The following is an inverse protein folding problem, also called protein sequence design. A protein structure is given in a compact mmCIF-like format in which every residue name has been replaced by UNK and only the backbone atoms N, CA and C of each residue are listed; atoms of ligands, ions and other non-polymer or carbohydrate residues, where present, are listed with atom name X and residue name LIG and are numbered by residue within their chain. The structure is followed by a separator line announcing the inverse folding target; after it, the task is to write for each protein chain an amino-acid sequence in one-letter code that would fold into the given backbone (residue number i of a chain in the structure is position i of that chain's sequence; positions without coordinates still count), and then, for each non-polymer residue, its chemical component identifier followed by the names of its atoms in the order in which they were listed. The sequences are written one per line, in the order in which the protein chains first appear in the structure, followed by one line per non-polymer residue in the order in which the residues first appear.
data_IF_743984141694
#
_entry.id   IF_743984141694
#
_cell.length_a   1.000
_cell.length_b   1.000
_cell.length_c   1.000
_cell.angle_alpha   90.00
_cell.angle_beta   90.00
_cell.angle_gamma   90.00
#
_symmetry.space_group_name_H-M   'P 1'
#
loop_
_entity.id
_entity.type
_entity.pdbx_description
1 polymer ?
#
# COMPACT_ATOMS: atom_id res chain seq x y z
N UNK A 1 95.36 23.35 -27.00
CA UNK A 1 93.77 24.13 -26.13
C UNK A 1 93.66 22.96 -25.30
N UNK A 2 93.12 23.36 -24.05
CA UNK A 2 92.41 22.21 -23.20
C UNK A 2 90.46 21.68 -23.78
N UNK A 3 90.54 20.39 -23.90
CA UNK A 3 89.32 19.99 -24.24
C UNK A 3 88.96 19.94 -22.43
N UNK A 4 87.99 20.63 -22.41
CA UNK A 4 86.82 20.46 -21.20
C UNK A 4 86.03 19.32 -21.84
N UNK A 5 86.68 18.69 -20.66
CA UNK A 5 85.16 17.12 -20.80
C UNK A 5 84.20 17.71 -20.17
N UNK A 6 83.20 17.70 -20.66
CA UNK A 6 81.53 17.64 -19.57
C UNK A 6 81.42 16.86 -19.68
N UNK A 7 81.65 16.98 -18.04
CA UNK A 7 81.42 15.60 -17.27
C UNK A 7 80.43 14.84 -17.39
N UNK A 8 80.19 13.56 -17.69
CA UNK A 8 79.51 12.53 -17.74
C UNK A 8 78.54 12.85 -17.15
N UNK A 9 77.46 13.01 -17.93
CA UNK A 9 76.08 12.93 -16.73
C UNK A 9 75.91 11.36 -16.46
N UNK A 10 75.99 11.25 -15.35
CA UNK A 10 75.76 10.38 -14.09
C UNK A 10 74.71 9.79 -15.05
N UNK A 11 74.67 8.35 -15.56
CA UNK A 11 73.97 7.59 -15.88
C UNK A 11 72.54 7.71 -15.08
N UNK A 12 71.29 8.10 -15.49
CA UNK A 12 70.13 7.60 -14.66
C UNK A 12 70.21 7.05 -14.21
N UNK A 13 70.08 6.19 -13.18
CA UNK A 13 70.08 4.53 -12.72
C UNK A 13 68.21 4.02 -12.58
N UNK A 14 68.11 3.52 -13.92
CA UNK A 14 66.47 3.56 -13.91
C UNK A 14 66.30 4.22 -15.87
N UNK A 15 67.39 4.41 -16.20
CA UNK A 15 67.29 4.25 -17.71
C UNK A 15 66.90 3.15 -18.52
N UNK A 16 65.71 2.78 -19.41
CA UNK A 16 65.55 1.90 -19.35
C UNK A 16 66.22 0.79 -20.99
N UNK A 17 66.08 -0.18 -21.14
CA UNK A 17 66.76 -0.67 -22.00
C UNK A 17 66.24 -0.19 -23.95
N UNK A 18 66.83 0.92 -24.25
CA UNK A 18 66.88 1.65 -25.40
C UNK A 18 67.68 1.57 -26.15
N UNK A 19 66.99 1.59 -27.03
CA UNK A 19 67.67 2.04 -28.77
C UNK A 19 68.44 3.27 -28.88
N UNK A 20 69.77 3.84 -28.81
CA UNK A 20 70.34 5.17 -29.26
C UNK A 20 70.83 4.82 -30.49
N UNK A 21 70.51 6.08 -31.57
CA UNK A 21 71.11 6.10 -32.68
C UNK A 21 72.43 6.84 -32.73
N UNK A 22 73.37 6.18 -33.60
CA UNK A 22 74.74 5.69 -33.52
C UNK A 22 75.49 6.64 -34.74
N UNK A 23 74.81 6.18 -35.91
CA UNK A 23 75.14 6.18 -37.38
C UNK A 23 74.42 6.43 -38.14
N UNK A 24 74.46 7.98 -39.13
CA UNK A 24 73.13 7.92 -40.08
C UNK A 24 74.09 8.03 -41.15
N UNK A 25 73.25 7.57 -42.70
CA UNK A 25 74.36 7.95 -44.07
C UNK A 25 73.29 8.31 -45.10
N UNK A 26 74.24 9.17 -45.88
CA UNK A 26 73.03 9.44 -47.25
C UNK A 26 74.06 9.36 -48.77
N UNK A 27 73.68 8.74 -49.25
CA UNK A 27 74.60 8.26 -50.80
C UNK A 27 73.80 8.51 -51.52
N UNK A 28 74.46 9.26 -52.87
CA UNK A 28 74.15 9.61 -54.11
C UNK A 28 72.49 10.43 -54.20
N UNK A 29 72.41 11.24 -52.56
CA UNK A 29 71.35 12.35 -53.09
C UNK A 29 71.73 13.43 -52.65
N UNK A 30 71.42 14.42 -53.37
CA UNK A 30 71.78 15.72 -53.76
C UNK A 30 72.89 15.88 -53.76
N UNK A 31 74.06 17.04 -52.77
CA UNK A 31 75.17 16.85 -53.01
C UNK A 31 75.65 15.91 -52.25
N UNK A 32 75.57 15.14 -51.61
CA UNK A 32 76.26 13.41 -50.48
C UNK A 32 76.48 12.80 -52.17
N UNK A 33 77.59 12.16 -51.73
CA UNK A 33 77.71 10.64 -53.07
C UNK A 33 77.88 9.78 -51.53
N UNK A 34 78.58 9.78 -50.49
CA UNK A 34 78.75 8.68 -49.81
C UNK A 34 79.20 9.65 -48.52
N UNK A 35 77.74 10.03 -47.75
CA UNK A 35 78.78 10.85 -46.31
C UNK A 35 77.77 10.44 -45.19
N UNK A 36 78.56 9.91 -44.30
CA UNK A 36 78.18 9.31 -42.66
C UNK A 36 78.57 10.46 -41.89
N UNK A 37 77.66 10.14 -40.68
CA UNK A 37 77.27 11.27 -39.51
C UNK A 37 77.03 10.48 -38.58
N UNK A 38 78.39 10.32 -37.52
CA UNK A 38 78.30 9.47 -36.00
C UNK A 38 77.72 10.32 -35.08
N UNK A 39 77.40 9.73 -34.45
CA UNK A 39 75.88 10.65 -33.30
C UNK A 39 76.86 9.90 -31.67
N UNK A 40 77.12 11.03 -31.23
CA UNK A 40 78.23 11.63 -30.04
C UNK A 40 76.84 10.96 -28.76
N UNK A 41 76.61 9.80 -28.30
CA UNK A 41 75.68 9.72 -26.69
C UNK A 41 74.15 9.86 -27.61
N UNK A 42 73.98 9.45 -28.72
CA UNK A 42 72.44 9.92 -29.79
C UNK A 42 72.61 11.78 -29.96
N UNK A 43 73.34 12.04 -30.10
CA UNK A 43 73.28 13.59 -30.90
C UNK A 43 74.12 13.88 -31.51
N UNK A 44 73.48 14.42 -32.99
CA UNK A 44 74.37 15.18 -34.29
C UNK A 44 74.43 16.59 -33.87
N UNK A 45 75.54 17.02 -33.81
CA UNK A 45 75.70 18.54 -34.41
C UNK A 45 76.23 18.82 -35.70
N UNK A 46 75.84 19.97 -36.51
CA UNK A 46 76.09 19.86 -37.72
C UNK A 46 76.34 21.63 -38.10
N UNK A 47 77.65 21.64 -38.05
CA UNK A 47 78.68 22.98 -38.09
C UNK A 47 79.01 23.27 -39.54
N UNK A 48 79.10 24.88 -40.06
CA UNK A 48 79.49 25.01 -41.30
C UNK A 48 78.75 26.18 -41.51
N UNK A 49 78.92 26.75 -43.03
CA UNK A 49 78.74 28.06 -43.33
C UNK A 49 77.20 27.89 -44.13
N UNK A 50 76.41 28.92 -44.18
CA UNK A 50 74.90 28.60 -44.63
C UNK A 50 75.26 28.19 -46.17
N UNK A 51 74.34 27.15 -46.71
CA UNK A 51 74.64 26.54 -48.08
C UNK A 51 75.31 24.99 -47.86
N UNK A 52 76.27 24.65 -46.50
CA UNK A 52 76.56 23.60 -46.31
C UNK A 52 76.06 22.28 -46.44
N UNK A 53 74.68 22.24 -46.68
CA UNK A 53 73.97 21.07 -46.80
C UNK A 53 73.20 20.91 -45.24
N UNK A 54 73.38 21.39 -44.55
CA UNK A 54 73.01 20.90 -43.02
C UNK A 54 71.60 20.99 -43.05
N UNK A 55 70.74 21.85 -43.35
CA UNK A 55 69.11 21.33 -43.18
C UNK A 55 68.43 20.32 -44.16
N UNK A 56 69.34 19.95 -45.79
CA UNK A 56 69.24 19.02 -46.44
C UNK A 56 69.40 17.31 -45.16
N UNK A 57 70.55 17.00 -44.43
CA UNK A 57 70.89 16.48 -43.90
C UNK A 57 69.27 16.07 -42.68
N UNK A 58 68.77 16.95 -42.49
CA UNK A 58 67.51 17.26 -41.58
C UNK A 58 66.50 16.26 -42.33
N UNK A 59 66.33 17.68 -43.59
CA UNK A 59 64.74 16.89 -44.34
C UNK A 59 65.32 15.72 -44.99
N UNK A 60 66.33 15.00 -45.19
CA UNK A 60 66.71 13.71 -45.76
C UNK A 60 67.06 12.46 -44.44
N UNK A 61 66.97 12.86 -43.49
CA UNK A 61 66.94 11.91 -42.05
C UNK A 61 66.04 11.65 -41.30
N UNK A 62 65.60 12.55 -40.27
CA UNK A 62 64.82 13.00 -39.11
C UNK A 62 63.92 13.90 -39.84
N UNK A 63 62.80 13.90 -39.35
CA UNK A 63 62.17 12.54 -39.31
C UNK A 63 61.62 11.48 -40.01
N UNK A 64 62.43 11.96 -42.21
CA UNK A 64 62.05 11.22 -42.87
C UNK A 64 62.15 9.86 -42.79
N UNK A 65 63.07 9.20 -42.35
CA UNK A 65 63.30 7.89 -42.24
C UNK A 65 62.45 6.66 -41.19
N UNK A 66 62.02 7.87 -40.46
CA UNK A 66 61.24 7.29 -39.00
C UNK A 66 59.55 7.77 -39.65
N UNK A 67 59.17 8.36 -40.51
CA UNK A 67 58.16 8.78 -41.16
C UNK A 67 57.38 8.04 -42.44
N UNK A 68 58.51 7.41 -42.89
CA UNK A 68 58.50 7.38 -44.71
C UNK A 68 57.57 7.90 -45.72
N UNK A 69 57.47 9.39 -45.55
CA UNK A 69 56.43 10.11 -46.02
C UNK A 69 57.50 11.37 -47.05
N UNK A 70 57.06 11.03 -48.13
CA UNK A 70 57.19 11.62 -49.03
C UNK A 70 56.86 13.13 -49.44
N UNK A 71 55.66 13.45 -48.73
CA UNK A 71 54.74 14.46 -48.65
C UNK A 71 55.47 15.39 -48.63
N UNK A 72 56.31 16.70 -49.54
CA UNK A 72 57.12 17.38 -49.52
C UNK A 72 56.45 18.19 -47.60
N UNK A 73 55.26 18.49 -47.57
CA UNK A 73 54.91 19.18 -45.86
C UNK A 73 55.70 18.47 -44.85
N UNK A 74 55.86 17.65 -44.93
CA UNK A 74 56.76 16.11 -43.92
C UNK A 74 58.22 16.69 -44.24
N UNK A 75 58.42 16.58 -45.23
CA UNK A 75 60.30 16.89 -45.26
C UNK A 75 60.97 18.07 -45.15
N UNK A 76 59.80 19.11 -45.59
CA UNK A 76 60.77 20.55 -45.56
C UNK A 76 60.91 21.20 -43.95
N UNK A 77 61.87 21.83 -44.27
CA UNK A 77 62.56 22.15 -42.35
C UNK A 77 61.34 23.67 -42.32
N UNK A 78 60.61 24.13 -43.06
CA UNK A 78 60.25 25.63 -43.39
C UNK A 78 59.00 25.29 -43.74
N UNK A 79 58.01 24.15 -43.68
CA UNK A 79 57.08 23.68 -43.76
C UNK A 79 56.40 24.15 -45.03
N UNK A 80 57.33 24.57 -45.95
CA UNK A 80 57.38 25.19 -47.56
C UNK A 80 56.74 24.03 -48.06
N UNK A 81 56.41 23.89 -49.23
CA UNK A 81 56.28 22.80 -50.25
C UNK A 81 57.15 23.02 -51.23
N UNK A 82 58.11 23.58 -51.66
CA UNK A 82 58.71 23.57 -52.59
C UNK A 82 60.40 22.64 -52.35
N UNK A 83 60.20 21.90 -51.64
CA UNK A 83 61.15 21.10 -50.77
C UNK A 83 60.83 19.32 -51.20
N UNK A 84 60.49 19.15 -52.48
CA UNK A 84 60.41 17.75 -52.67
C UNK A 84 60.96 16.67 -52.74
N UNK A 85 60.88 15.27 -52.17
CA UNK A 85 62.03 14.15 -52.29
C UNK A 85 62.16 14.57 -54.13
N UNK A 86 61.79 15.00 -54.83
CA UNK A 86 62.25 14.38 -56.63
C UNK A 86 63.49 15.70 -56.76
N UNK A 87 63.34 17.05 -56.12
CA UNK A 87 64.33 18.05 -55.97
C UNK A 87 65.50 17.52 -55.44
N UNK A 88 65.35 16.78 -54.36
CA UNK A 88 66.69 16.31 -53.30
C UNK A 88 67.43 15.20 -53.79
N UNK A 89 66.62 14.33 -55.24
CA UNK A 89 67.55 13.31 -56.19
C UNK A 89 67.91 14.26 -57.25
N UNK A 90 66.77 15.36 -58.08
CA UNK A 90 67.26 15.32 -59.11
C UNK A 90 67.59 16.90 -59.74
N UNK A 91 67.96 17.41 -58.54
CA UNK A 91 68.25 18.65 -58.40
C UNK A 91 69.98 19.12 -58.25
N UNK A 92 70.55 20.02 -57.55
CA UNK A 92 71.43 20.19 -57.28
C UNK A 92 72.60 18.52 -56.75
N UNK A 93 73.62 18.35 -57.92
CA UNK A 93 74.47 17.82 -57.66
C UNK A 93 74.01 16.31 -58.48
N UNK A 94 72.88 16.29 -59.51
CA UNK A 94 72.09 15.24 -60.62
C UNK A 94 72.96 14.92 -61.68
N UNK A 95 73.18 13.98 -61.96
CA UNK A 95 73.72 13.88 -63.40
C UNK A 95 72.64 12.67 -63.93
N UNK A 96 72.62 12.56 -65.19
CA UNK A 96 71.58 11.85 -65.97
C UNK A 96 70.32 11.82 -66.15
N UNK A 97 69.38 10.43 -67.07
CA UNK A 97 68.40 10.88 -66.51
C UNK A 97 67.40 10.37 -65.70
N UNK A 98 68.14 9.33 -64.64
CA UNK A 98 67.29 8.57 -63.58
C UNK A 98 68.73 8.73 -62.07
N UNK A 99 68.29 8.78 -61.20
CA UNK A 99 69.41 8.90 -60.22
C UNK A 99 68.07 7.74 -59.26
N UNK A 100 69.60 6.98 -58.40
CA UNK A 100 69.12 6.33 -57.43
C UNK A 100 70.02 6.77 -56.15
N UNK A 101 69.51 6.73 -54.75
CA UNK A 101 70.39 7.12 -53.53
C UNK A 101 69.67 6.40 -52.52
N UNK A 102 70.36 6.37 -51.88
CA UNK A 102 69.92 5.63 -50.15
C UNK A 102 70.16 6.84 -49.15
N UNK A 103 69.47 6.58 -47.86
CA UNK A 103 69.23 7.22 -46.84
C UNK A 103 68.39 6.49 -45.65
N UNK A 104 69.40 6.07 -44.66
CA UNK A 104 69.92 5.10 -43.39
C UNK A 104 69.93 5.90 -42.18
N UNK A 105 69.67 5.51 -41.07
CA UNK A 105 69.93 5.28 -39.98
C UNK A 105 70.45 3.84 -39.00
N UNK A 106 71.79 3.88 -38.69
CA UNK A 106 71.50 2.81 -37.33
C UNK A 106 71.53 3.24 -36.21
N UNK A 107 70.63 2.34 -35.54
CA UNK A 107 70.40 2.23 -33.72
C UNK A 107 71.09 1.31 -33.10
N UNK A 108 71.77 1.33 -32.01
CA UNK A 108 72.38 0.57 -30.97
C UNK A 108 71.48 0.27 -29.55
N UNK A 109 71.09 -0.92 -29.29
CA UNK A 109 70.62 -1.11 -27.93
C UNK A 109 71.46 -0.99 -26.50
N UNK A 110 70.75 -1.45 -25.86
CA UNK A 110 72.15 -1.38 -24.48
C UNK A 110 72.13 -2.40 -24.39
N UNK A 111 71.90 -3.58 -24.90
CA UNK A 111 72.23 -5.57 -24.70
C UNK A 111 73.05 -5.50 -26.02
N UNK A 112 73.59 -4.33 -26.94
CA UNK A 112 74.67 -4.66 -27.84
C UNK A 112 73.94 -5.34 -29.11
N UNK A 113 72.57 -5.15 -29.62
CA UNK A 113 71.80 -5.50 -30.25
C UNK A 113 72.02 -3.95 -31.48
N UNK A 114 71.58 -4.30 -32.77
CA UNK A 114 71.63 -2.97 -33.82
C UNK A 114 70.52 -3.13 -34.31
N UNK A 115 70.49 -2.07 -34.82
CA UNK A 115 68.57 -2.05 -35.75
C UNK A 115 69.48 -0.69 -36.92
N UNK A 116 69.34 -1.32 -37.98
CA UNK A 116 69.64 -0.71 -39.13
C UNK A 116 68.03 -0.14 -39.72
N UNK A 117 67.89 1.05 -40.22
CA UNK A 117 66.11 1.39 -41.12
C UNK A 117 66.83 2.46 -42.12
N UNK A 118 66.16 2.25 -43.03
CA UNK A 118 66.43 3.19 -44.17
C UNK A 118 65.59 3.22 -45.52
N UNK A 119 65.85 4.30 -46.13
CA UNK A 119 64.59 3.79 -47.83
C UNK A 119 66.34 3.82 -49.14
N UNK A 120 65.86 3.33 -50.33
CA UNK A 120 66.21 3.22 -51.21
C UNK A 120 65.21 4.63 -51.79
N UNK A 121 65.78 5.48 -52.71
CA UNK A 121 64.87 6.57 -53.18
C UNK A 121 65.51 6.38 -54.68
N UNK A 122 64.38 6.49 -55.58
CA UNK A 122 64.94 6.70 -57.00
C UNK A 122 63.66 7.59 -57.73
N UNK A 123 64.37 8.48 -58.55
CA UNK A 123 63.61 9.25 -59.68
C UNK A 123 64.28 9.63 -61.05
N UNK A 124 63.49 10.37 -61.47
CA UNK A 124 64.06 10.65 -63.36
C UNK A 124 63.39 12.07 -63.44
N UNK A 125 64.23 12.40 -64.74
CA UNK A 125 63.95 13.60 -65.52
C UNK A 125 62.66 13.59 -65.45
N UNK A 126 61.62 13.00 -66.33
CA UNK A 126 60.50 12.36 -66.69
C UNK A 126 58.96 12.70 -66.21
N UNK A 127 59.64 12.34 -64.51
CA UNK A 127 58.34 12.36 -63.78
C UNK A 127 58.38 12.96 -62.26
N UNK A 128 57.70 13.81 -61.94
CA UNK A 128 58.11 14.46 -60.06
C UNK A 128 57.68 13.33 -59.17
N UNK A 129 57.76 12.34 -59.59
CA UNK A 129 57.22 10.76 -58.64
C UNK A 129 58.20 10.50 -57.95
N UNK A 130 58.63 10.58 -56.99
CA UNK A 130 59.84 9.56 -56.62
C UNK A 130 59.31 7.92 -55.95
N UNK A 131 60.10 7.15 -56.55
CA UNK A 131 59.88 5.95 -55.83
C UNK A 131 60.78 5.15 -54.65
N UNK A 132 60.06 5.17 -53.70
CA UNK A 132 60.67 4.68 -52.68
C UNK A 132 60.51 3.43 -51.93
N UNK A 133 61.96 2.29 -51.44
CA UNK A 133 62.04 1.40 -51.60
C UNK A 133 62.68 1.01 -49.94
N UNK A 134 61.68 1.03 -48.76
CA UNK A 134 62.03 0.94 -47.50
C UNK A 134 62.89 -0.38 -47.27
N UNK A 135 63.84 -0.42 -45.92
CA UNK A 135 64.00 -1.39 -45.70
C UNK A 135 64.58 -1.43 -44.13
N UNK A 136 64.61 -2.86 -43.23
CA UNK A 136 65.69 -2.64 -41.82
C UNK A 136 65.62 -4.20 -42.07
N UNK A 137 67.00 -4.15 -41.30
CA UNK A 137 68.24 -4.71 -40.78
C UNK A 137 68.57 -4.92 -39.85
N UNK A 138 69.18 -6.61 -39.22
CA UNK A 138 69.63 -6.06 -37.20
C UNK A 138 71.59 -6.09 -38.24
N UNK A 139 71.68 -6.04 -39.48
CA UNK A 139 73.46 -5.61 -39.93
C UNK A 139 73.74 -4.28 -39.57
N UNK A 140 74.96 -4.03 -40.06
CA UNK A 140 75.22 -2.78 -39.56
C UNK A 140 76.11 -2.15 -41.24
N UNK A 141 75.75 -0.53 -41.79
CA UNK A 141 76.03 -0.56 -42.78
C UNK A 141 77.46 -0.15 -43.49
N UNK A 142 78.08 -1.14 -44.56
CA UNK A 142 79.12 -0.84 -44.89
C UNK A 142 80.36 -1.05 -43.31
N UNK A 143 80.13 -2.47 -43.49
CA UNK A 143 81.16 -2.37 -41.99
C UNK A 143 81.58 -4.17 -42.63
N UNK A 144 83.04 -4.93 -42.36
CA UNK A 144 83.12 -6.04 -42.96
C UNK A 144 82.16 -7.32 -42.73
N UNK A 145 81.14 -7.12 -41.38
CA UNK A 145 80.24 -8.22 -41.28
C UNK A 145 78.74 -7.57 -41.38
N UNK A 146 78.69 -6.81 -42.28
CA UNK A 146 77.80 -5.27 -42.59
C UNK A 146 76.83 -5.83 -43.72
N UNK A 147 75.90 -5.18 -44.37
CA UNK A 147 75.67 -4.94 -45.42
C UNK A 147 75.99 -3.67 -46.39
N UNK A 148 76.13 -3.80 -47.87
CA UNK A 148 76.81 -2.44 -48.48
C UNK A 148 75.15 -2.18 -49.12
N UNK A 149 75.20 -0.61 -49.62
CA UNK A 149 74.31 -0.13 -50.16
C UNK A 149 74.93 0.24 -51.83
N UNK A 150 75.92 0.44 -52.22
CA UNK A 150 76.50 0.37 -53.44
C UNK A 150 77.13 -0.85 -53.79
N UNK A 151 77.37 -1.23 -54.98
CA UNK A 151 78.18 -2.14 -55.30
C UNK A 151 79.47 -1.51 -55.73
N UNK A 152 80.79 -2.39 -56.09
CA UNK A 152 82.02 -2.61 -56.23
C UNK A 152 82.26 -1.47 -57.37
N UNK A 153 81.80 -0.57 -57.99
CA UNK A 153 82.46 0.17 -59.16
C UNK A 153 81.10 1.47 -58.37
N UNK A 154 80.90 1.64 -56.73
CA UNK A 154 79.88 2.48 -56.37
C UNK A 154 78.79 3.28 -56.80
N UNK A 155 78.25 2.51 -58.15
CA UNK A 155 76.73 2.64 -58.05
C UNK A 155 75.92 2.04 -56.86
N UNK A 156 74.46 2.97 -56.56
CA UNK A 156 73.63 2.86 -55.61
C UNK A 156 73.01 1.42 -56.00
N UNK A 157 73.04 0.34 -55.13
CA UNK A 157 72.20 -1.16 -55.95
C UNK A 157 70.66 -1.00 -55.81
N UNK A 158 70.34 -1.60 -56.80
CA UNK A 158 68.86 -1.81 -57.45
C UNK A 158 67.95 -2.65 -56.41
N UNK A 159 66.42 -2.73 -56.49
CA UNK A 159 65.77 -3.24 -55.43
C UNK A 159 66.22 -4.71 -55.21
N UNK A 160 66.32 -5.34 -56.55
CA UNK A 160 66.57 -6.99 -56.55
C UNK A 160 67.99 -7.15 -55.42
N UNK A 161 69.12 -6.39 -55.84
CA UNK A 161 69.91 -6.43 -55.26
C UNK A 161 70.15 -6.14 -53.86
N UNK A 162 69.34 -5.39 -53.44
CA UNK A 162 69.69 -4.84 -51.93
C UNK A 162 67.99 -5.88 -51.13
N UNK A 163 67.33 -6.76 -52.01
CA UNK A 163 66.81 -8.01 -51.11
C UNK A 163 67.83 -9.16 -51.04
N UNK A 164 68.66 -8.81 -51.91
CA UNK A 164 69.95 -10.33 -52.03
C UNK A 164 70.96 -9.98 -51.10
N UNK A 165 71.05 -8.49 -51.16
CA UNK A 165 72.70 -8.06 -49.88
C UNK A 165 71.64 -8.33 -48.13
N UNK A 166 70.42 -7.80 -48.15
CA UNK A 166 69.92 -7.81 -46.82
C UNK A 166 69.87 -9.45 -46.80
N UNK A 167 69.30 -10.26 -47.05
CA UNK A 167 69.23 -11.83 -47.45
C UNK A 167 68.10 -12.33 -46.03
N UNK A 168 68.61 -12.56 -45.06
CA UNK A 168 68.19 -13.20 -44.12
C UNK A 168 68.20 -12.01 -42.41
N UNK A 169 68.79 -11.08 -43.00
CA UNK A 169 69.55 -10.38 -41.75
C UNK A 169 68.37 -9.09 -41.46
N UNK A 170 67.37 -8.93 -42.63
CA UNK A 170 67.00 -7.77 -42.47
C UNK A 170 65.58 -8.45 -43.96
N UNK A 171 64.74 -6.83 -44.32
CA UNK A 171 64.08 -6.73 -44.88
C UNK A 171 63.38 -5.69 -45.80
N UNK A 172 63.50 -5.61 -47.26
CA UNK A 172 62.63 -4.69 -48.13
C UNK A 172 60.93 -4.83 -47.51
N UNK A 173 60.14 -3.64 -47.42
CA UNK A 173 58.77 -3.37 -47.39
C UNK A 173 58.09 -3.11 -48.10
N UNK A 174 57.09 -4.19 -48.58
CA UNK A 174 56.01 -3.61 -49.12
C UNK A 174 55.55 -2.17 -49.27
N UNK A 175 55.07 -1.90 -48.27
CA UNK A 175 54.60 -0.67 -48.07
C UNK A 175 55.08 0.54 -47.08
N UNK A 176 55.43 1.60 -47.08
CA UNK A 176 55.28 2.64 -46.10
C UNK A 176 54.97 2.36 -44.68
N UNK A 177 53.64 1.93 -44.82
CA UNK A 177 52.76 1.54 -43.52
C UNK A 177 53.57 0.44 -42.62
N UNK A 178 53.94 -0.66 -43.37
CA UNK A 178 54.75 -1.64 -43.23
C UNK A 178 55.79 -1.71 -42.65
N UNK A 179 56.33 -0.76 -42.86
CA UNK A 179 57.74 -0.84 -42.48
C UNK A 179 57.56 0.53 -41.44
N UNK A 180 56.80 1.23 -41.53
CA UNK A 180 56.73 2.26 -40.28
C UNK A 180 56.05 1.40 -39.17
N UNK A 181 55.12 0.81 -39.24
CA UNK A 181 54.92 -0.12 -38.11
C UNK A 181 55.91 -1.10 -37.29
N UNK A 182 56.90 -2.05 -38.21
CA UNK A 182 58.18 -2.17 -38.02
C UNK A 182 59.22 -1.24 -36.88
N UNK A 183 59.52 0.22 -37.29
CA UNK A 183 60.61 0.35 -37.04
C UNK A 183 59.94 1.42 -35.51
N UNK A 184 58.34 1.80 -35.51
CA UNK A 184 57.67 2.01 -34.11
C UNK A 184 57.73 0.40 -33.48
N UNK A 185 57.41 -0.62 -33.84
CA UNK A 185 57.79 -2.02 -33.07
C UNK A 185 59.31 -2.07 -32.49
N UNK A 186 59.87 -1.84 -33.22
CA UNK A 186 61.83 -2.22 -32.60
C UNK A 186 62.14 -0.52 -31.47
N UNK A 187 61.76 0.76 -32.28
CA UNK A 187 62.42 1.48 -31.38
C UNK A 187 61.33 2.31 -30.49
N UNK A 188 60.24 2.29 -30.62
CA UNK A 188 59.21 2.71 -29.52
C UNK A 188 58.08 1.42 -29.18
N UNK A 189 58.27 0.48 -28.73
CA UNK A 189 57.49 -0.63 -28.11
C UNK A 189 56.65 -0.17 -27.25
N UNK A 190 56.04 1.07 -26.54
CA UNK A 190 55.11 1.09 -25.44
C UNK A 190 54.30 2.52 -26.69
N UNK A 191 54.72 3.10 -27.53
CA UNK A 191 53.77 4.05 -28.39
C UNK A 191 52.77 3.10 -29.40
N UNK A 192 52.02 2.95 -29.54
CA UNK A 192 50.47 2.71 -29.89
C UNK A 192 50.70 3.73 -31.95
N UNK A 193 50.20 3.21 -32.39
CA UNK A 193 50.18 3.90 -34.13
C UNK A 193 50.06 5.23 -33.62
N UNK A 194 49.13 5.87 -33.08
CA UNK A 194 48.14 7.13 -33.07
C UNK A 194 49.52 8.17 -32.18
N UNK A 195 49.97 7.34 -30.96
CA UNK A 195 50.84 8.17 -30.42
C UNK A 195 52.44 7.92 -31.42
N UNK A 196 52.51 7.37 -31.91
CA UNK A 196 53.56 7.42 -33.11
C UNK A 196 53.52 8.78 -33.97
N UNK A 197 52.15 8.54 -34.85
CA UNK A 197 52.19 9.84 -35.59
C UNK A 197 52.02 11.24 -34.44
N UNK A 198 51.54 11.46 -33.67
CA UNK A 198 51.82 12.33 -32.54
C UNK A 198 52.98 12.92 -32.39
N UNK A 199 54.06 11.61 -31.79
CA UNK A 199 55.67 11.70 -31.60
C UNK A 199 56.01 12.19 -33.22
N UNK A 200 56.23 12.01 -34.18
CA UNK A 200 56.62 12.25 -35.57
C UNK A 200 55.78 13.63 -35.72
N UNK A 201 54.99 14.24 -35.57
CA UNK A 201 54.41 15.85 -35.65
C UNK A 201 54.98 16.84 -34.74
N UNK A 202 55.39 16.12 -33.66
CA UNK A 202 56.36 17.15 -32.69
C UNK A 202 57.44 17.16 -33.46
N UNK A 203 57.91 15.96 -33.10
CA UNK A 203 59.53 16.01 -33.92
C UNK A 203 59.78 16.93 -35.11
N UNK A 204 58.66 17.29 -36.06
CA UNK A 204 58.69 17.65 -37.12
C UNK A 204 58.67 19.24 -37.26
N UNK A 205 57.75 19.72 -35.87
CA UNK A 205 57.57 20.93 -35.19
C UNK A 205 58.58 21.78 -34.72
N UNK A 206 59.22 21.16 -33.95
CA UNK A 206 60.35 20.93 -33.03
C UNK A 206 61.77 21.01 -34.04
N UNK A 207 61.98 20.77 -35.05
CA UNK A 207 63.03 20.99 -36.36
C UNK A 207 62.52 22.14 -37.13
N UNK A 208 61.88 23.18 -36.48
CA UNK A 208 61.29 24.54 -37.40
C UNK A 208 62.32 24.79 -36.54
N UNK A 209 63.43 26.48 -37.61
CA UNK A 209 64.10 26.75 -37.70
C UNK A 209 63.52 28.62 -36.96
N UNK A 210 64.13 29.43 -35.87
CA UNK A 210 63.05 30.13 -35.29
C UNK A 210 62.33 29.86 -34.61
N UNK A 211 61.81 28.12 -33.67
CA UNK A 211 61.17 28.15 -33.23
C UNK A 211 60.08 28.85 -32.12
N UNK A 212 61.59 29.88 -31.09
CA UNK A 212 61.38 30.53 -30.43
C UNK A 212 61.13 31.82 -31.02
N UNK A 213 60.97 32.14 -32.01
CA UNK A 213 59.95 33.68 -32.91
C UNK A 213 58.47 33.20 -33.01
N UNK A 214 58.36 32.08 -33.16
CA UNK A 214 57.01 31.36 -33.45
C UNK A 214 56.05 30.33 -32.10
N UNK A 215 56.81 30.40 -30.75
CA UNK A 215 56.20 29.86 -29.62
C UNK A 215 54.83 30.67 -29.54
N UNK A 216 53.85 30.08 -29.83
CA UNK A 216 52.29 30.39 -29.52
C UNK A 216 52.53 29.21 -28.30
N UNK A 217 52.20 30.22 -27.33
CA UNK A 217 51.67 29.12 -25.73
C UNK A 217 50.76 28.23 -26.51
N UNK A 218 49.87 28.36 -26.64
CA UNK A 218 48.26 27.82 -27.64
C UNK A 218 48.56 26.73 -27.95
N UNK A 219 49.44 26.72 -29.23
CA UNK A 219 49.42 25.85 -30.51
C UNK A 219 50.91 24.71 -29.31
N UNK A 220 51.81 25.36 -28.74
CA UNK A 220 52.51 24.54 -28.05
C UNK A 220 51.65 23.21 -26.98
N UNK A 221 50.90 23.94 -26.14
CA UNK A 221 49.98 23.28 -25.16
C UNK A 221 49.02 22.03 -25.90
N UNK A 222 48.54 22.69 -26.68
CA UNK A 222 47.93 21.80 -28.02
C UNK A 222 48.66 20.66 -28.39
N UNK A 223 49.92 20.64 -28.73
CA UNK A 223 51.35 19.74 -29.11
C UNK A 223 51.12 18.79 -27.95
N UNK A 224 51.78 19.54 -27.14
CA UNK A 224 51.99 18.25 -25.96
C UNK A 224 51.16 17.75 -25.34
N UNK A 225 49.94 18.19 -25.30
CA UNK A 225 48.46 17.66 -24.76
C UNK A 225 47.78 16.84 -25.71
N UNK A 226 48.21 16.55 -26.79
CA UNK A 226 47.96 15.74 -27.99
C UNK A 226 49.12 14.70 -28.28
N UNK A 227 50.50 14.74 -27.36
CA UNK A 227 51.72 14.02 -27.54
C UNK A 227 51.01 13.14 -25.92
N UNK A 228 50.65 13.62 -24.84
CA UNK A 228 50.82 13.04 -23.68
C UNK A 228 49.95 11.70 -24.16
N UNK A 229 49.81 10.32 -22.97
CA UNK A 229 49.12 9.32 -23.28
C UNK A 229 48.17 9.51 -23.23
N UNK A 230 47.12 8.54 -23.83
CA UNK A 230 45.62 8.61 -23.92
C UNK A 230 45.12 8.08 -22.34
N UNK A 231 44.01 8.20 -21.89
CA UNK A 231 43.89 7.53 -21.01
C UNK A 231 43.75 5.38 -21.32
N UNK A 232 44.23 5.15 -20.33
CA UNK A 232 44.24 3.65 -20.21
C UNK A 232 42.89 3.51 -20.81
N UNK A 233 42.60 2.61 -21.52
CA UNK A 233 41.25 1.73 -21.98
C UNK A 233 40.80 0.88 -20.99
N UNK A 234 41.16 0.05 -19.70
CA UNK A 234 40.96 0.11 -18.12
C UNK A 234 40.83 1.15 -17.69
N UNK A 235 41.50 2.57 -17.01
CA UNK A 235 40.26 3.43 -16.65
C UNK A 235 39.21 4.12 -17.13
N UNK A 236 38.96 4.16 -18.60
CA UNK A 236 37.57 4.55 -19.23
C UNK A 236 37.19 3.14 -19.01
N UNK A 237 37.13 2.02 -19.04
CA UNK A 237 36.37 1.00 -18.68
C UNK A 237 35.45 0.78 -16.94
N UNK A 238 36.59 0.91 -16.01
CA UNK A 238 36.23 1.45 -14.94
C UNK A 238 34.81 2.71 -14.65
N UNK A 239 35.44 3.84 -14.89
CA UNK A 239 34.85 5.30 -15.17
C UNK A 239 33.35 4.49 -15.68
N UNK A 240 33.72 4.12 -17.15
CA UNK A 240 31.85 3.56 -17.76
C UNK A 240 31.28 2.79 -16.47
N UNK A 241 31.87 1.44 -15.76
CA UNK A 241 31.21 1.10 -14.86
C UNK A 241 30.81 1.66 -13.31
N UNK A 242 31.34 2.70 -13.34
CA UNK A 242 31.08 3.15 -12.23
C UNK A 242 30.07 3.98 -12.70
N UNK A 243 29.54 4.58 -13.83
CA UNK A 243 28.27 5.37 -14.31
C UNK A 243 27.24 4.42 -14.39
N UNK A 244 27.46 3.35 -15.25
CA UNK A 244 26.19 1.93 -15.55
C UNK A 244 25.82 2.21 -13.68
N UNK A 245 26.70 1.63 -12.71
CA UNK A 245 26.48 1.42 -11.47
C UNK A 245 25.63 2.73 -10.76
N UNK A 246 26.30 3.91 -11.12
CA UNK A 246 25.22 4.94 -10.55
C UNK A 246 23.37 5.25 -11.35
N UNK A 247 23.29 4.46 -12.58
CA UNK A 247 22.01 5.11 -13.05
C UNK A 247 21.46 3.78 -12.92
N UNK A 248 21.93 2.77 -12.38
CA UNK A 248 21.52 1.23 -12.01
C UNK A 248 21.01 2.08 -10.41
N UNK A 249 21.62 2.59 -9.71
CA UNK A 249 20.85 3.04 -7.92
C UNK A 249 20.10 4.22 -8.47
N UNK A 250 20.34 5.16 -9.18
CA UNK A 250 19.05 6.32 -9.50
C UNK A 250 17.55 5.62 -9.67
N UNK A 251 17.60 4.67 -10.55
CA UNK A 251 16.41 3.84 -10.88
C UNK A 251 16.25 3.19 -9.52
N UNK A 252 16.61 2.03 -8.93
CA UNK A 252 16.32 1.58 -7.38
C UNK A 252 15.77 2.61 -6.70
N UNK A 253 16.50 3.90 -6.60
CA UNK A 253 15.72 4.92 -5.67
C UNK A 253 14.58 5.40 -6.29
N UNK A 254 14.03 5.22 -7.72
CA UNK A 254 12.93 5.88 -8.22
C UNK A 254 12.22 4.37 -8.12
N UNK A 255 12.02 3.53 -7.82
CA UNK A 255 10.84 2.41 -7.48
C UNK A 255 10.86 2.66 -6.08
N UNK A 256 11.98 2.75 -5.41
CA UNK A 256 11.76 2.73 -4.01
C UNK A 256 10.85 4.39 -3.64
N UNK A 257 10.99 5.18 -3.84
CA UNK A 257 10.38 6.13 -4.12
C UNK A 257 8.86 5.82 -4.56
N UNK A 258 8.40 5.65 -5.24
CA UNK A 258 7.35 5.42 -5.91
C UNK A 258 6.50 3.92 -4.83
N UNK A 259 7.42 3.14 -3.94
CA UNK A 259 6.80 1.79 -3.51
C UNK A 259 6.27 2.63 -2.23
N UNK A 260 7.38 3.70 -1.63
CA UNK A 260 6.81 4.20 -0.74
C UNK A 260 5.65 5.52 -0.48
N UNK A 261 5.39 5.67 -2.01
CA UNK A 261 4.15 6.43 -2.23
C UNK A 261 2.99 5.69 -2.04
N UNK A 262 2.94 4.28 -3.17
CA UNK A 262 1.62 3.60 -2.53
C UNK A 262 1.53 3.04 -1.27
N UNK A 263 2.53 2.80 -0.45
CA UNK A 263 2.55 2.27 0.79
C UNK A 263 2.05 3.28 1.74
N UNK A 264 2.17 4.65 1.27
CA UNK A 264 1.25 5.64 2.35
C UNK A 264 -0.39 6.10 1.68
N UNK A 265 -0.30 6.13 0.50
CA UNK A 265 -1.81 5.93 0.04
C UNK A 265 -2.34 4.67 0.34
N UNK A 266 -1.98 3.58 0.65
CA UNK A 266 -3.00 1.97 1.12
C UNK A 266 -2.33 2.54 2.81
N UNK A 267 -1.94 2.85 3.38
CA UNK A 267 -1.62 3.56 4.75
C UNK A 267 -2.90 4.34 5.03
N UNK A 268 -3.14 4.99 4.48
CA UNK A 268 -4.42 6.81 4.37
C UNK A 268 -5.62 6.16 3.94
N UNK A 269 -5.79 5.39 3.11
CA UNK A 269 -7.12 3.98 3.15
C UNK A 269 -6.82 3.62 4.15
N UNK A 270 -6.35 2.41 4.36
CA UNK A 270 -6.37 1.46 6.02
C UNK A 270 -6.77 2.48 7.10
N UNK A 271 -6.44 3.39 7.01
CA UNK A 271 -6.55 4.43 8.66
C UNK A 271 -8.04 5.22 8.60
N UNK A 272 -8.52 5.43 6.96
CA UNK A 272 -9.83 5.89 6.72
C UNK A 272 -11.05 5.00 7.30
N UNK A 273 -10.64 3.48 6.58
CA UNK A 273 -11.39 2.60 6.69
C UNK A 273 -11.82 1.50 8.18
N UNK A 274 -10.55 2.20 8.91
CA UNK A 274 -10.35 1.59 10.25
C UNK A 274 -11.16 2.57 11.24
N UNK A 275 -11.29 3.77 10.93
CA UNK A 275 -11.66 5.13 11.57
C UNK A 275 -13.08 5.02 11.32
N UNK A 276 -13.75 4.47 10.17
CA UNK A 276 -15.22 4.03 9.95
C UNK A 276 -15.87 2.97 10.57
N UNK A 277 -14.97 1.70 10.43
CA UNK A 277 -15.58 0.46 11.21
C UNK A 277 -15.51 1.13 12.86
N UNK A 278 -14.38 1.36 13.44
CA UNK A 278 -14.58 2.01 14.67
C UNK A 278 -15.69 2.88 15.11
N UNK A 279 -15.94 3.64 14.65
CA UNK A 279 -17.05 4.52 14.88
C UNK A 279 -18.36 4.15 14.33
N UNK A 280 -18.44 3.39 13.80
CA UNK A 280 -19.85 2.23 13.82
C UNK A 280 -19.94 1.48 15.29
N UNK A 281 -18.66 0.42 15.51
CA UNK A 281 -18.89 -0.14 16.45
C UNK A 281 -18.98 1.01 17.90
N UNK A 282 -18.75 1.94 17.95
CA UNK A 282 -18.80 2.74 19.37
C UNK A 282 -19.45 3.20 19.42
N UNK A 283 -20.43 3.65 17.75
CA UNK A 283 -22.30 4.17 17.82
C UNK A 283 -23.21 2.54 18.14
N UNK A 284 -22.39 1.17 17.61
CA UNK A 284 -23.38 0.43 18.12
C UNK A 284 -23.64 0.21 20.03
N UNK A 285 -22.13 0.89 20.23
CA UNK A 285 -22.30 0.52 21.80
C UNK A 285 -23.19 1.71 22.96
N UNK A 286 -22.98 3.10 22.30
CA UNK A 286 -23.92 3.79 22.58
C UNK A 286 -25.08 3.85 22.44
N UNK A 287 -25.74 3.19 21.79
CA UNK A 287 -27.08 2.77 21.35
C UNK A 287 -27.16 1.74 22.38
N UNK A 288 -26.46 0.40 22.79
CA UNK A 288 -26.88 -0.44 23.42
C UNK A 288 -26.92 0.13 24.90
N UNK A 289 -26.29 1.21 25.35
CA UNK A 289 -26.26 1.25 26.35
C UNK A 289 -27.44 2.25 26.77
N UNK A 290 -27.96 3.41 25.67
CA UNK A 290 -28.95 4.07 25.63
C UNK A 290 -30.33 2.90 26.36
N UNK A 291 -30.31 1.94 24.88
CA UNK A 291 -31.31 1.18 25.44
C UNK A 291 -31.30 0.48 26.27
N UNK A 292 -30.34 0.09 27.54
CA UNK A 292 -30.27 -0.17 28.60
C UNK A 292 -30.98 0.61 29.64
N UNK A 293 -30.59 1.79 29.87
CA UNK A 293 -31.16 3.12 30.68
C UNK A 293 -32.13 3.14 30.42
N UNK A 294 -32.66 3.29 28.94
CA UNK A 294 -34.19 3.17 29.11
C UNK A 294 -35.27 1.74 29.50
N UNK A 295 -34.56 0.82 29.53
CA UNK A 295 -35.23 -0.20 29.80
C UNK A 295 -34.94 -0.79 31.15
N UNK A 296 -33.91 -0.06 31.85
CA UNK A 296 -34.11 0.24 33.47
C UNK A 296 -35.03 1.20 33.91
N UNK A 297 -35.13 2.01 33.49
CA UNK A 297 -35.85 3.11 33.61
C UNK A 297 -37.48 2.08 33.60
N UNK A 298 -37.70 1.72 32.40
CA UNK A 298 -39.09 1.08 32.32
C UNK A 298 -38.87 -0.07 33.54
N UNK A 299 -38.15 -0.99 33.68
CA UNK A 299 -37.73 -1.85 34.57
C UNK A 299 -38.53 -1.19 35.95
N UNK A 300 -37.82 -0.26 36.67
CA UNK A 300 -38.16 0.57 37.58
C UNK A 300 -39.52 1.01 37.86
N UNK A 301 -40.09 1.69 36.77
CA UNK A 301 -41.19 2.47 36.77
C UNK A 301 -42.52 0.75 36.71
N UNK A 302 -41.93 0.26 35.83
CA UNK A 302 -43.00 -1.45 36.43
C UNK A 302 -43.25 -1.64 37.56
N UNK A 303 -41.75 -1.76 38.64
CA UNK A 303 -41.62 -2.21 39.71
C UNK A 303 -42.26 -1.13 41.41
N UNK A 304 -42.46 0.26 40.77
CA UNK A 304 -42.52 1.13 41.40
C UNK A 304 -44.73 1.17 41.47
N UNK A 305 -45.28 0.66 40.58
CA UNK A 305 -46.45 0.60 39.61
C UNK A 305 -47.13 -0.92 40.30
N UNK A 306 -45.53 -1.84 40.30
CA UNK A 306 -46.39 -2.63 40.70
C UNK A 306 -46.31 -2.83 42.75
N UNK A 307 -45.73 -2.38 43.24
CA UNK A 307 -45.58 -2.07 44.66
C UNK A 307 -46.69 -1.12 45.01
N UNK A 308 -47.10 -0.16 44.05
CA UNK A 308 -48.41 0.35 44.20
C UNK A 308 -49.72 -0.49 44.19
N UNK A 309 -49.97 -1.52 43.24
CA UNK A 309 -50.98 -2.15 42.98
C UNK A 309 -51.18 -3.61 43.82
N UNK A 310 -49.81 -3.30 44.77
CA UNK A 310 -49.33 -4.61 45.65
C UNK A 310 -50.62 -3.84 47.59
N UNK A 311 -49.98 -2.88 47.21
CA UNK A 311 -50.85 -1.51 48.49
C UNK A 311 -52.62 -1.34 48.24
N UNK A 312 -52.69 -1.01 46.82
CA UNK A 312 -54.11 -1.21 46.64
C UNK A 312 -54.55 -2.15 46.67
N UNK A 313 -53.79 -3.58 46.31
CA UNK A 313 -54.52 -4.93 46.59
C UNK A 313 -55.19 -5.09 48.07
N UNK A 314 -53.94 -4.76 48.87
CA UNK A 314 -53.67 -5.39 50.66
C UNK A 314 -54.92 -4.11 51.33
N UNK A 315 -55.07 -2.92 50.75
CA UNK A 315 -55.74 -2.14 51.45
C UNK A 315 -57.41 -2.42 51.17
N UNK A 316 -57.38 -3.12 49.63
CA UNK A 316 -59.16 -3.60 49.34
C UNK A 316 -58.79 -4.98 50.22
N UNK A 317 -58.07 -5.89 50.51
CA UNK A 317 -58.73 -6.96 51.05
C UNK A 317 -58.94 -6.81 52.61
N UNK A 318 -57.88 -5.93 53.24
CA UNK A 318 -58.19 -5.19 54.21
C UNK A 318 -59.64 -5.01 54.74
N UNK A 319 -59.90 -3.79 53.39
CA UNK A 319 -61.61 -3.44 53.81
C UNK A 319 -62.41 -4.32 53.36
N UNK A 320 -62.46 -5.23 52.50
CA UNK A 320 -63.23 -6.58 52.35
C UNK A 320 -63.04 -7.28 53.77
N UNK A 321 -62.18 -7.66 54.65
CA UNK A 321 -62.19 -8.00 55.65
C UNK A 321 -63.34 -7.24 56.95
N UNK A 322 -62.95 -6.01 56.48
CA UNK A 322 -64.11 -5.11 57.46
C UNK A 322 -65.19 -5.27 57.39
N UNK A 323 -65.68 -5.17 56.04
CA UNK A 323 -66.89 -5.76 55.04
C UNK A 323 -67.73 -6.83 55.70
N UNK A 324 -66.65 -7.72 55.42
CA UNK A 324 -66.93 -9.48 55.97
C UNK A 324 -67.35 -9.37 57.28
N UNK A 325 -66.59 -9.01 58.15
CA UNK A 325 -66.51 -8.89 59.32
C UNK A 325 -67.97 -7.82 59.91
N UNK A 326 -68.24 -6.73 59.43
CA UNK A 326 -69.57 -6.26 59.43
C UNK A 326 -71.01 -7.00 59.42
N UNK A 327 -71.04 -8.03 57.80
CA UNK A 327 -71.71 -8.96 57.53
C UNK A 327 -72.16 -10.04 58.45
N UNK A 328 -70.98 -10.22 59.01
CA UNK A 328 -70.86 -11.66 60.38
C UNK A 328 -71.68 -10.88 61.64
N UNK A 329 -71.34 -9.87 61.62
CA UNK A 329 -72.03 -9.18 62.96
C UNK A 329 -73.49 -8.38 62.89
N UNK A 330 -73.41 -8.24 61.54
CA UNK A 330 -75.15 -7.85 61.76
C UNK A 330 -75.71 -8.93 61.76
N UNK A 331 -75.56 -9.77 60.97
CA UNK A 331 -75.82 -11.13 60.46
C UNK A 331 -76.40 -11.57 62.08
N UNK A 332 -75.29 -12.13 62.90
CA UNK A 332 -75.38 -12.31 64.47
C UNK A 332 -76.42 -11.38 65.33
N UNK A 333 -76.59 -10.26 64.78
CA UNK A 333 -77.39 -9.22 65.06
C UNK A 333 -78.81 -9.31 64.74
N UNK A 334 -78.68 -9.85 63.91
CA UNK A 334 -80.51 -9.76 63.24
C UNK A 334 -80.85 -11.26 64.09
N UNK A 335 -79.85 -12.33 64.11
CA UNK A 335 -80.42 -13.63 64.91
C UNK A 335 -80.35 -13.66 66.38
N UNK A 336 -79.77 -12.58 67.33
CA UNK A 336 -79.84 -12.17 68.56
C UNK A 336 -80.91 -11.23 68.36
N UNK A 337 -81.31 -10.52 67.83
CA UNK A 337 -82.72 -9.43 67.57
C UNK A 337 -84.09 -10.47 67.68
N UNK A 338 -83.81 -11.53 66.57
CA UNK A 338 -85.15 -12.83 66.22
C UNK A 338 -85.29 -14.09 67.56
N UNK A 339 -83.84 -14.06 67.95
CA UNK A 339 -83.96 -14.79 69.99
C UNK A 339 -84.58 -14.20 70.83
N UNK A 340 -84.25 -12.42 70.70
CA UNK A 340 -84.68 -12.23 71.75
C UNK A 340 -85.72 -11.78 72.27
N UNK A 341 -86.48 -11.48 73.95
CA UNK A 341 -87.26 -11.67 74.49
C UNK A 341 -88.55 -10.93 73.88
N UNK A 342 -88.26 -9.71 73.17
CA UNK A 342 -89.07 -8.86 72.79
C UNK A 342 -89.44 -9.00 71.32
N UNK A 343 -88.44 -10.32 70.77
CA UNK A 343 -89.13 -10.45 69.15
C UNK A 343 -90.34 -11.49 69.97
N UNK A 344 -89.36 -12.41 70.23
CA UNK A 344 -90.23 -13.48 70.86
C UNK A 344 -91.47 -13.14 71.39
N UNK A 345 -91.71 -12.46 72.51
CA UNK A 345 -93.30 -11.76 72.81
C UNK A 345 -93.87 -11.21 71.95
N UNK A 346 -93.40 -10.45 70.51
CA UNK A 346 -94.10 -9.93 69.81
C UNK A 346 -94.58 -11.35 68.76
N UNK A 347 -94.21 -12.64 69.07
CA UNK A 347 -95.05 -13.66 67.93
C UNK A 347 -95.64 -14.58 69.37
N UNK A 348 -95.44 -14.26 70.63
CA UNK A 348 -96.34 -14.57 71.50
C UNK A 348 -97.54 -13.92 71.91
N UNK A 349 -97.25 -12.29 71.56
CA UNK A 349 -98.56 -11.89 71.55
C UNK A 349 -99.70 -11.57 70.22
N UNK A 350 -99.00 -12.47 69.21
CA UNK A 350 -99.74 -12.87 67.61
C UNK A 350 -100.07 -14.12 68.01
N UNK A 351 -99.52 -14.99 68.35
CA UNK A 351 -100.24 -16.14 69.40
C UNK A 351 -101.52 -15.95 70.23
N UNK A 352 -101.19 -15.30 71.35
CA UNK A 352 -102.15 -15.13 72.26
C UNK A 352 -103.33 -14.30 71.90
N UNK A 353 -103.28 -13.45 71.10
CA UNK A 353 -104.36 -12.53 70.21
C UNK A 353 -104.85 -13.83 68.81
N UNK A 354 -104.70 -14.70 68.77
CA UNK A 354 -105.17 -16.22 67.45
C UNK A 354 -105.96 -16.50 68.91
N UNK A 355 -105.14 -16.76 70.13
CA UNK A 355 -105.93 -18.09 71.49
C UNK A 355 -107.11 -16.79 71.93
N UNK A 356 -107.03 -15.85 71.80
CA UNK A 356 -108.00 -14.66 72.80
C UNK A 356 -108.84 -14.49 71.38
N UNK A 357 -109.08 -14.42 70.42
CA UNK A 357 -110.25 -14.45 69.03
C UNK A 357 -110.58 -15.65 69.32
N UNK A 358 -109.82 -17.21 69.18
CA UNK A 358 -110.41 -18.53 69.17
C UNK A 358 -111.28 -18.47 70.65
N UNK A 359 -110.90 -17.53 72.05
CA UNK A 359 -111.70 -17.87 73.51
C UNK A 359 -112.69 -17.31 73.49
N UNK A 360 -112.73 -15.61 72.57
CA UNK A 360 -113.95 -15.17 72.57
C UNK A 360 -115.43 -15.88 71.49
N UNK A 361 -114.92 -16.72 70.80
CA UNK A 361 -115.95 -17.61 70.12
C UNK A 361 -116.34 -18.79 71.09
N UNK A 362 -115.46 -19.43 71.94
CA UNK A 362 -116.40 -20.67 72.71
C UNK A 362 -117.00 -19.52 73.75
N UNK A 363 -116.51 -18.38 74.28
CA UNK A 363 -117.38 -17.68 75.61
C UNK A 363 -118.90 -16.82 74.90
N UNK A 364 -119.09 -16.69 73.25
CA UNK A 364 -119.86 -16.77 72.56
C UNK A 364 -121.29 -17.92 72.84
N UNK A 365 -120.51 -19.01 72.25
CA UNK A 365 -121.73 -20.11 72.43
C UNK A 365 -122.03 -20.73 73.33
N UNK A 366 -121.00 -20.61 74.83
CA UNK A 366 -121.04 -20.89 76.26
C UNK A 366 -122.44 -20.00 76.44
N UNK A 367 -122.66 -18.66 76.61
CA UNK A 367 -123.49 -17.51 76.46
C UNK A 367 -125.14 -18.02 76.14
N UNK A 368 -124.72 -18.25 74.97
CA UNK A 368 -126.02 -19.08 74.36
C UNK A 368 -126.73 -20.21 74.86
N UNK A 369 -125.19 -20.94 75.34
CA UNK A 369 -126.18 -22.21 75.80
C UNK A 369 -126.67 -22.27 77.30
N UNK A 370 -126.42 -21.31 78.41
CA UNK A 370 -126.83 -20.42 79.65
C UNK A 370 -128.06 -19.94 78.80
N UNK A 371 -128.64 -19.09 78.35
CA UNK A 371 -129.47 -18.25 77.98
C UNK A 371 -130.57 -19.34 77.43
N UNK A 372 -130.46 -20.68 77.26
CA UNK A 372 -131.50 -21.56 76.72
C UNK A 372 -131.87 -22.62 78.07
N UNK A 373 -130.84 -22.42 79.08
CA UNK A 373 -130.93 -23.24 80.18
C UNK A 373 -132.06 -22.72 81.39
N UNK A 374 -131.73 -21.47 81.30
CA UNK A 374 -132.67 -20.54 81.89
C UNK A 374 -133.96 -20.46 82.21
N UNK A 375 -134.12 -20.63 80.79
CA UNK A 375 -135.73 -20.46 80.02
C UNK A 375 -136.83 -21.66 80.36
N UNK A 376 -135.68 -22.74 80.71
CA UNK A 376 -136.31 -24.47 80.88
C UNK A 376 -136.63 -24.42 82.47
N UNK A 377 -135.99 -23.30 83.39
CA UNK A 377 -136.16 -23.78 84.74
C UNK A 377 -137.46 -22.75 85.45
N UNK A 378 -137.75 -21.79 84.64
CA UNK A 378 -138.96 -20.74 85.29
C UNK A 378 -139.95 -21.66 84.45
N UNK A 379 -140.41 -21.96 83.35
CA UNK A 379 -141.38 -22.75 82.61
C UNK A 379 -141.59 -23.87 83.44
N UNK A 380 -140.70 -24.09 84.28
CA UNK A 380 -141.24 -25.38 85.61
C UNK A 380 -141.56 -24.97 86.94
N UNK A 381 -141.23 -23.72 87.52
CA UNK A 381 -141.84 -23.12 88.67
C UNK A 381 -143.41 -22.68 88.41
N UNK A 382 -143.99 -22.46 87.63
CA UNK A 382 -144.92 -21.65 87.49
C UNK A 382 -145.85 -22.71 87.45
N UNK A 383 -146.01 -23.89 86.69
CA UNK A 383 -146.78 -25.43 86.59
C UNK A 383 -146.72 -25.62 88.24
N UNK A 384 -145.84 -26.05 89.18
CA UNK A 384 -145.69 -26.32 90.36
C UNK A 384 -146.68 -24.87 91.24
N UNK A 385 -146.79 -24.14 91.09
CA UNK A 385 -147.00 -23.10 92.29
C UNK A 385 -149.16 -23.87 91.99
N UNK A 386 -149.67 -23.81 90.50
CA UNK A 386 -150.95 -23.74 89.66
C UNK A 386 -151.26 -25.30 91.03
N UNK A 387 -150.55 -26.22 91.24
CA UNK A 387 -150.47 -27.90 91.72
C UNK A 387 -150.85 -27.42 93.19
N UNK A 388 -150.19 -26.67 93.99
CA UNK A 388 -150.04 -26.57 95.57
C UNK A 388 -151.63 -26.01 96.14
N UNK A 389 -151.82 -25.00 95.47
CA UNK A 389 -153.20 -24.39 96.22
C UNK A 389 -154.53 -25.70 96.16
N UNK A 390 -154.43 -26.08 95.29
CA UNK A 390 -155.55 -27.47 95.31
C UNK A 390 -155.60 -28.63 96.26
N UNK A 391 -154.32 -29.00 96.20
CA UNK A 391 -154.23 -29.67 97.62
C UNK A 391 -154.57 -29.80 98.84
N UNK A 392 -154.62 -28.40 99.73
CA UNK A 392 -155.20 -28.22 100.87
C UNK A 392 -156.49 -28.40 101.08
N UNK A 393 -157.73 -27.61 99.91
CA UNK A 393 -158.57 -27.81 100.69
C UNK A 393 -159.45 -29.40 100.25
N UNK A 394 -159.18 -30.53 100.20
CA UNK A 394 -159.28 -31.68 99.91
C UNK A 394 -158.94 -32.49 101.35
N UNK A 395 -157.62 -32.11 102.57
CA UNK A 395 -157.37 -32.35 103.45
C UNK A 395 -158.06 -32.80 104.46
N UNK A 396 -159.66 -32.01 104.58
CA UNK A 396 -160.07 -32.36 105.78
C UNK A 396 -161.61 -32.60 105.35
N UNK A 397 -162.15 -33.25 104.62
CA UNK A 397 -163.27 -33.32 104.18
C UNK A 397 -163.87 -34.91 103.68
N UNK A 398 -162.87 -35.65 104.69
CA UNK A 398 -163.10 -36.88 104.68
C UNK A 398 -162.77 -37.44 106.12
N UNK A 399 -163.85 -37.67 106.62
CA UNK A 399 -165.05 -38.42 107.46
C UNK A 399 -166.04 -38.46 106.11
N UNK A 400 -166.44 -39.96 105.60
CA UNK A 400 -167.07 -40.49 104.84
C UNK A 400 -166.47 -40.25 103.46
N UNK A 401 -167.02 -41.75 102.16
CA UNK A 401 -165.94 -42.34 101.20
C UNK A 401 -165.84 -42.38 100.15
N UNK A 402 -164.68 -43.46 99.30
CA UNK A 402 -165.35 -44.16 98.20
C UNK A 402 -164.10 -43.85 96.90
N UNK A 403 -163.59 -44.35 95.81
CA UNK A 403 -163.54 -44.35 94.38
C UNK A 403 -161.86 -44.26 93.95
N UNK A 404 -161.53 -44.87 92.89
CA UNK A 404 -160.09 -44.63 92.30
C UNK A 404 -159.80 -45.00 90.56
N UNK A 405 -158.63 -44.73 90.15
CA UNK A 405 -157.79 -45.58 89.16
C UNK A 405 -156.66 -45.24 87.63
N UNK A 406 -155.30 -45.54 87.44
CA UNK A 406 -154.76 -45.89 86.71
C UNK A 406 -154.24 -44.21 85.26
N UNK A 407 -152.99 -44.52 84.98
CA UNK A 407 -152.44 -44.28 83.06
C UNK A 407 -151.06 -44.34 82.43
N UNK A 408 -150.07 -43.51 81.72
CA UNK A 408 -149.06 -44.25 80.93
C UNK A 408 -148.45 -42.95 80.08
N UNK A 409 -146.91 -43.30 79.59
CA UNK A 409 -146.37 -43.42 77.91
C UNK A 409 -145.02 -42.27 77.54
N UNK A 410 -143.94 -41.95 76.83
CA UNK A 410 -142.71 -41.55 76.39
C UNK A 410 -142.04 -41.09 74.26
N UNK A 411 -140.94 -40.45 74.26
CA UNK A 411 -140.57 -39.37 73.20
C UNK A 411 -138.97 -39.48 72.54
N UNK A 412 -138.41 -38.66 71.95
CA UNK A 412 -137.75 -38.63 70.39
C UNK A 412 -135.87 -37.83 70.19
N UNK A 413 -135.44 -37.66 69.07
CA UNK A 413 -133.65 -36.94 68.71
C UNK A 413 -133.28 -36.75 67.54
N UNK A 414 -132.33 -35.49 66.83
CA UNK A 414 -131.28 -35.85 65.63
C UNK A 414 -130.15 -34.87 65.48
N UNK A 415 -129.73 -33.95 64.26
CA UNK A 415 -128.66 -33.96 63.63
C UNK A 415 -127.74 -32.60 62.80
N UNK A 416 -127.03 -32.76 61.82
CA UNK A 416 -125.50 -31.45 61.51
C UNK A 416 -125.31 -30.41 60.00
N UNK A 417 -124.23 -29.72 59.18
CA UNK A 417 -122.90 -29.64 59.00
C UNK A 417 -122.45 -28.35 58.07
N UNK A 418 -121.22 -28.11 57.67
CA UNK A 418 -121.18 -27.17 57.13
C UNK A 418 -119.25 -26.58 56.01
N UNK A 419 -118.71 -26.05 55.52
CA UNK A 419 -117.39 -25.32 55.24
C UNK A 419 -116.70 -24.49 53.56
N UNK A 420 -115.72 -23.64 53.22
CA UNK A 420 -114.78 -22.88 52.30
C UNK A 420 -114.81 -21.69 51.57
N UNK A 421 -113.95 -21.03 50.57
CA UNK A 421 -112.73 -21.33 49.88
C UNK A 421 -112.42 -19.66 48.85
N UNK A 422 -110.99 -19.98 47.98
CA UNK A 422 -110.14 -18.47 47.11
C UNK A 422 -109.46 -17.56 46.93
N UNK A 423 -108.43 -17.41 46.91
CA UNK A 423 -107.49 -16.14 45.99
C UNK A 423 -106.99 -15.32 44.58
N UNK A 424 -105.76 -14.55 44.30
CA UNK A 424 -105.05 -14.13 43.12
C UNK A 424 -104.64 -12.58 42.41
N UNK A 425 -103.69 -12.06 42.45
CA UNK A 425 -103.45 -11.12 40.99
C UNK A 425 -101.68 -10.43 40.37
N UNK A 426 -102.28 -8.81 39.61
CA UNK A 426 -101.17 -8.74 38.82
C UNK A 426 -100.72 -7.17 38.35
N UNK A 427 -100.09 -6.65 37.87
CA UNK A 427 -99.63 -4.95 37.13
C UNK A 427 -98.74 -4.69 35.81
N UNK A 428 -98.21 -3.86 34.83
CA UNK A 428 -97.43 -3.16 34.15
C UNK A 428 -97.93 -1.95 33.82
N UNK A 429 -96.57 -0.89 33.23
CA UNK A 429 -96.45 0.36 32.37
C UNK A 429 -95.23 1.45 32.17
N UNK A 430 -94.85 1.87 31.55
CA UNK A 430 -94.80 2.36 29.65
C UNK A 430 -93.95 3.44 29.40
N UNK A 431 -93.49 3.35 28.47
CA UNK A 431 -93.17 4.29 27.40
C UNK A 431 -91.98 4.26 26.36
N UNK A 432 -92.32 4.45 25.28
CA UNK A 432 -91.41 4.88 23.71
C UNK A 432 -90.37 5.89 24.08
N UNK A 433 -89.78 6.31 22.68
CA UNK A 433 -89.62 5.73 20.86
C UNK A 433 -88.65 6.40 20.16
N UNK A 434 -88.16 5.80 19.14
CA UNK A 434 -86.77 7.12 18.34
C UNK A 434 -86.13 5.86 17.24
N UNK A 435 -85.66 6.36 16.22
CA UNK A 435 -85.06 5.78 14.89
C UNK A 435 -84.07 6.34 14.27
N UNK A 436 -83.75 6.23 13.24
CA UNK A 436 -82.79 4.16 13.10
C UNK A 436 -81.21 4.01 12.51
N UNK A 437 -81.08 4.62 11.31
CA UNK A 437 -79.86 3.54 10.80
C UNK A 437 -78.83 3.64 9.57
N UNK A 438 -77.82 2.74 9.94
CA UNK A 438 -76.27 3.16 8.23
C UNK A 438 -75.28 3.51 8.75
N UNK A 439 -73.81 3.13 8.57
CA UNK A 439 -73.79 1.57 7.59
C UNK A 439 -72.23 0.95 7.44
N UNK A 440 -71.59 0.04 7.62
CA UNK A 440 -70.82 -0.71 7.14
C UNK A 440 -69.40 -0.14 7.30
N UNK A 441 -67.99 -1.14 8.24
CA UNK A 441 -66.89 -1.79 7.44
C UNK A 441 -65.95 -1.29 7.11
N UNK A 442 -64.49 -1.60 7.29
CA UNK A 442 -62.79 -1.99 6.35
C UNK A 442 -62.75 -0.75 5.75
N UNK A 443 -61.07 -0.33 6.16
CA UNK A 443 -59.61 -1.35 5.99
C UNK A 443 -58.96 -1.26 4.44
N UNK A 444 -58.24 -0.95 4.57
CA UNK A 444 -57.15 -0.86 3.52
C UNK A 444 -56.05 0.22 4.28
N UNK A 445 -54.81 0.15 4.52
CA UNK A 445 -53.47 0.33 3.77
C UNK A 445 -52.97 1.22 2.72
N UNK A 446 -52.47 1.85 3.00
CA UNK A 446 -51.23 2.91 2.03
C UNK A 446 -50.11 2.32 2.53
N UNK A 447 -49.03 2.62 1.30
CA UNK A 447 -48.13 2.45 1.58
C UNK A 447 -47.23 3.41 1.49
#
# INVERSE_FOLDING_TARGET
MTVTELAVPRAVQGVDARWTPVRAGIVNVWRYYDEVFEFHRGRLLLRGPNGSGKSKVLELLFPYVLDASLKPSRLSTFGGTERTMHWNLMGDGASGTTRVGYVWLEFRHSDGRWFTCGARLQATVHTKNVTAAYFTTEARVDTPDGIRLTGEGGQPLTRAQLVDELGRSGTVHESAESYRTVVRRTLYRELNEQRYDSLLTALRQLRTPKLSERLDPGLLSELLSSALPPLGEGEIHEIAEGFERLDRQREELRLLDRDVEEADRLAGRQRSYARRVLRAAAAGVVRAGQALESLAAEVKGKREALKEAERELDATAARLGEEEAQELALAARIDGLKESAAYQAGGELHRLRTEAEGAHEVAARMRDQAGRAARAVTAKQEQAALAAAGARTAARRRRRPHGGGARRTRPRRRPPRGRTRRAAHRARGDGTSGHRPGTRRRRARHA
#
